data_IF_791254372050
#
_entry.id   IF_791254372050
#
_cell.length_a   1.000
_cell.length_b   1.000
_cell.length_c   1.000
_cell.angle_alpha   90.00
_cell.angle_beta   90.00
_cell.angle_gamma   90.00
#
_symmetry.space_group_name_H-M   'P 1'
#
loop_
_entity.id
_entity.type
_entity.pdbx_description
1 polymer ?
#
# COMPACT_ATOMS: atom_id res chain seq x y z
N UNK A 1 -11.09 7.65 -0.15
CA UNK A 1 -10.92 6.53 -0.52
C UNK A 1 -12.74 6.09 -0.27
N UNK A 2 -13.20 5.46 -1.45
CA UNK A 2 -14.93 5.34 -1.23
C UNK A 2 -14.90 3.88 -0.48
N UNK A 3 -14.31 3.11 -0.10
CA UNK A 3 -13.92 1.76 0.31
C UNK A 3 -14.19 1.76 1.87
N UNK A 4 -14.98 0.95 2.81
CA UNK A 4 -14.71 0.87 3.97
C UNK A 4 -14.08 -0.21 4.49
N UNK A 5 -12.83 -0.46 5.23
CA UNK A 5 -12.14 -1.74 6.03
C UNK A 5 -12.78 -1.86 7.30
N UNK A 6 -13.27 -1.12 7.60
CA UNK A 6 -13.77 -1.36 9.44
C UNK A 6 -15.37 -1.16 9.27
N UNK A 7 -16.10 -1.79 10.24
CA UNK A 7 -17.32 -1.63 10.40
C UNK A 7 -17.93 -0.11 10.68
N UNK A 8 -16.77 0.82 11.74
CA UNK A 8 -17.03 1.90 12.29
C UNK A 8 -17.11 2.70 11.10
N UNK A 9 -16.09 2.88 9.76
CA UNK A 9 -15.83 3.84 8.55
C UNK A 9 -16.82 3.65 7.97
N UNK A 10 -17.55 2.12 7.98
CA UNK A 10 -19.04 2.07 7.19
C UNK A 10 -19.92 2.79 7.49
N UNK A 11 -20.25 3.08 9.11
CA UNK A 11 -21.17 3.46 9.74
C UNK A 11 -21.23 4.77 10.04
N UNK A 12 -19.69 5.82 9.54
CA UNK A 12 -19.69 6.91 9.79
C UNK A 12 -19.65 7.22 8.49
N UNK A 13 -19.57 6.76 7.35
CA UNK A 13 -20.14 6.87 5.70
C UNK A 13 -21.42 7.47 5.71
N UNK A 14 -21.33 8.86 4.31
CA UNK A 14 -23.15 8.73 4.57
C UNK A 14 -23.60 8.05 3.42
N UNK A 15 -25.03 8.19 3.21
CA UNK A 15 -25.68 6.58 2.88
C UNK A 15 -25.74 6.53 1.54
N UNK A 16 -24.98 7.05 0.36
CA UNK A 16 -24.50 7.04 -0.70
C UNK A 16 -23.32 5.86 -0.82
N UNK A 17 -22.17 6.55 0.00
CA UNK A 17 -20.99 5.66 -0.02
C UNK A 17 -21.26 4.13 0.81
N UNK A 18 -22.43 4.04 1.97
CA UNK A 18 -22.95 3.30 2.81
C UNK A 18 -23.35 2.00 1.27
N UNK A 19 -24.53 2.74 0.64
CA UNK A 19 -24.80 2.04 -0.91
C UNK A 19 -23.68 1.23 -1.62
N UNK A 20 -22.68 2.02 -2.25
CA UNK A 20 -21.53 1.73 -2.63
C UNK A 20 -20.95 0.54 -2.11
N UNK A 21 -20.57 0.96 -0.63
CA UNK A 21 -19.52 -0.07 -0.23
C UNK A 21 -20.01 -1.66 -0.04
N UNK A 22 -21.72 -1.08 0.69
CA UNK A 22 -22.43 -2.41 0.62
C UNK A 22 -22.90 -3.53 -0.43
N UNK A 23 -23.21 -2.81 -1.73
CA UNK A 23 -23.53 -3.34 -3.26
C UNK A 23 -22.51 -3.59 -4.22
N UNK A 24 -21.37 -2.87 -4.23
CA UNK A 24 -20.39 -2.47 -5.63
C UNK A 24 -18.94 -2.94 -4.86
N UNK A 25 -18.81 -2.55 -3.05
CA UNK A 25 -17.41 -2.62 -2.98
C UNK A 25 -16.46 -3.88 -3.23
N UNK A 26 -17.11 -5.17 -3.10
CA UNK A 26 -16.38 -6.51 -3.89
C UNK A 26 -16.23 -6.74 -4.89
N UNK A 27 -16.79 -5.96 -5.67
CA UNK A 27 -16.62 -6.21 -7.57
C UNK A 27 -15.75 -5.36 -7.65
N UNK A 28 -15.67 -4.15 -7.16
CA UNK A 28 -15.04 -2.81 -7.37
C UNK A 28 -13.69 -2.60 -6.26
N UNK A 29 -13.04 -3.56 -5.59
CA UNK A 29 -11.94 -3.99 -4.96
C UNK A 29 -10.68 -4.05 -5.87
N UNK A 30 -10.74 -4.46 -6.66
CA UNK A 30 -9.21 -4.44 -7.59
C UNK A 30 -9.16 -3.72 -8.93
N UNK A 31 -10.37 -3.02 -9.15
CA UNK A 31 -10.36 -1.85 -10.10
C UNK A 31 -10.28 -0.45 -9.34
N UNK A 32 -10.31 -0.99 -8.48
CA UNK A 32 -10.19 0.28 -7.42
C UNK A 32 -8.37 0.31 -6.90
N UNK A 33 -7.91 -0.74 -6.52
CA UNK A 33 -6.60 -1.02 -5.92
C UNK A 33 -6.02 -0.86 -7.25
N UNK A 34 -6.17 -1.25 -8.34
CA UNK A 34 -5.58 -0.62 -9.30
C UNK A 34 -5.04 1.02 -9.80
N UNK A 35 -6.16 1.75 -9.17
CA UNK A 35 -5.77 3.34 -8.87
C UNK A 35 -4.93 3.58 -8.16
N UNK A 36 -4.28 2.83 -7.19
CA UNK A 36 -3.65 2.83 -6.10
C UNK A 36 -2.36 4.30 -6.28
N UNK A 37 -1.86 3.84 -7.44
CA UNK A 37 -0.40 4.75 -7.87
C UNK A 37 -1.22 6.50 -7.94
N UNK A 38 -2.10 6.35 -8.66
CA UNK A 38 -2.87 7.20 -8.84
C UNK A 38 -3.15 8.03 -7.36
N UNK A 39 -4.27 7.64 -7.01
CA UNK A 39 -4.36 7.97 -5.63
C UNK A 39 -3.11 8.58 -4.63
N UNK A 40 -1.74 7.50 -4.90
CA UNK A 40 -0.70 8.31 -4.07
C UNK A 40 0.31 9.42 -5.13
N UNK A 41 -0.28 9.48 -6.27
CA UNK A 41 0.28 10.60 -6.73
C UNK A 41 -0.74 12.00 -6.58
N UNK A 42 -2.03 12.13 -6.35
CA UNK A 42 -2.75 13.10 -5.71
C UNK A 42 -2.25 13.44 -4.43
N UNK A 43 -2.27 12.54 -3.77
CA UNK A 43 -1.74 12.54 -2.25
C UNK A 43 -0.60 13.09 -2.08
N UNK A 44 0.78 13.45 -2.82
CA UNK A 44 1.79 13.98 -2.93
C UNK A 44 1.48 15.51 -3.92
N UNK A 45 0.64 15.63 -4.53
CA UNK A 45 0.57 16.77 -4.73
C UNK A 45 -0.44 17.80 -3.81
N UNK A 46 -1.90 17.33 -3.21
CA UNK A 46 -2.11 17.84 -2.16
C UNK A 46 -1.09 17.87 -1.20
N UNK A 47 -0.08 17.30 -0.54
CA UNK A 47 1.16 17.40 0.36
C UNK A 47 2.03 18.33 -0.15
N UNK A 48 2.23 19.11 -1.06
CA UNK A 48 2.79 19.94 -1.79
C UNK A 48 2.21 21.11 -1.59
N UNK A 49 0.80 20.86 -2.08
CA UNK A 49 0.26 22.39 -1.85
C UNK A 49 -0.01 22.38 -0.28
N UNK A 50 -0.02 21.66 0.89
CA UNK A 50 -0.40 21.84 1.88
C UNK A 50 0.65 22.50 2.91
N UNK A 51 2.22 21.90 2.33
CA UNK A 51 3.53 22.13 2.59
C UNK A 51 3.56 23.58 2.41
N UNK A 52 3.35 23.86 0.88
CA UNK A 52 3.63 25.35 0.79
C UNK A 52 2.84 26.72 1.87
N UNK A 53 1.04 25.60 1.67
CA UNK A 53 0.38 26.90 2.44
C UNK A 53 1.09 27.02 4.33
N UNK A 54 1.63 25.71 4.56
CA UNK A 54 1.54 25.78 6.33
C UNK A 54 2.84 26.08 6.35
N UNK A 55 4.11 26.31 6.15
CA UNK A 55 5.72 26.21 6.03
C UNK A 55 5.95 27.01 5.14
N UNK A 56 5.38 27.32 4.39
CA UNK A 56 6.29 28.53 2.88
C UNK A 56 7.10 27.60 2.06
N UNK A 57 7.47 28.35 1.34
CA UNK A 57 8.41 27.38 -0.07
C UNK A 57 9.79 27.20 0.72
N UNK A 58 10.20 26.29 1.07
CA UNK A 58 11.55 25.71 1.44
C UNK A 58 12.45 24.78 0.62
N UNK A 59 13.75 24.89 1.04
CA UNK A 59 14.92 23.77 0.19
C UNK A 59 13.74 22.57 -0.17
N UNK A 60 13.51 21.91 0.64
CA UNK A 60 12.92 20.46 0.20
C UNK A 60 11.53 20.76 -0.28
N UNK A 61 10.91 21.34 -0.20
CA UNK A 61 9.82 21.66 -1.62
C UNK A 61 10.05 21.91 -2.55
N UNK A 62 11.58 22.58 -2.82
CA UNK A 62 11.56 22.99 -4.17
C UNK A 62 12.48 21.60 -5.06
N UNK A 63 13.21 21.18 -3.71
CA UNK A 63 13.35 19.94 -4.26
C UNK A 63 12.57 18.85 -5.36
N UNK A 64 11.07 18.47 -3.84
CA UNK A 64 9.94 17.48 -4.50
C UNK A 64 9.65 18.39 -5.42
N UNK A 65 9.11 19.08 -6.01
CA UNK A 65 8.13 20.23 -6.70
C UNK A 65 9.16 19.17 -8.01
N UNK A 66 10.77 20.03 -7.79
CA UNK A 66 11.81 19.91 -9.20
C UNK A 66 11.33 18.50 -9.39
N UNK A 67 11.55 17.85 -9.13
CA UNK A 67 11.61 16.18 -9.15
C UNK A 67 10.27 15.52 -9.70
N UNK A 68 9.26 16.09 -9.28
CA UNK A 68 7.71 15.68 -9.52
C UNK A 68 7.33 16.42 -11.19
N UNK A 69 7.77 17.75 -11.63
CA UNK A 69 8.20 18.16 -12.27
C UNK A 69 9.16 17.68 -13.86
N UNK A 70 10.20 17.46 -13.20
CA UNK A 70 11.48 16.62 -14.35
C UNK A 70 10.67 15.34 -14.95
N UNK A 71 9.82 14.42 -13.59
CA UNK A 71 9.17 13.34 -13.84
C UNK A 71 8.28 13.23 -14.92
N UNK A 72 7.12 14.33 -14.48
CA UNK A 72 6.17 14.81 -15.88
C UNK A 72 6.70 15.18 -17.08
N UNK A 73 7.83 15.91 -16.74
CA UNK A 73 8.54 16.50 -18.20
C UNK A 73 8.70 15.22 -18.82
N UNK A 74 9.49 13.99 -18.23
CA UNK A 74 10.92 13.48 -18.49
C UNK A 74 9.60 12.07 -19.48
N UNK A 75 8.59 11.78 -18.65
CA UNK A 75 7.84 10.90 -18.60
C UNK A 75 6.80 11.18 -19.32
N UNK A 76 5.81 12.14 -19.60
CA UNK A 76 4.48 12.56 -20.01
C UNK A 76 5.24 13.61 -21.53
N UNK A 77 5.73 14.64 -20.63
CA UNK A 77 5.97 15.46 -22.13
C UNK A 77 6.73 14.90 -22.90
N UNK A 78 7.61 14.89 -22.96
CA UNK A 78 8.78 13.98 -23.88
C UNK A 78 7.64 13.07 -24.68
N UNK A 79 7.54 12.28 -24.53
CA UNK A 79 6.97 10.94 -25.42
C UNK A 79 5.59 11.33 -26.05
N UNK A 80 4.57 12.02 -25.64
CA UNK A 80 3.83 13.17 -25.58
C UNK A 80 3.81 13.82 -27.23
N UNK A 81 4.96 14.77 -26.92
CA UNK A 81 6.04 15.28 -28.16
C UNK A 81 6.45 14.35 -29.25
N UNK A 82 6.76 13.33 -28.60
CA UNK A 82 7.05 12.26 -30.09
C UNK A 82 5.89 11.10 -30.71
N UNK A 83 5.28 10.22 -29.80
CA UNK A 83 4.55 9.65 -30.03
C UNK A 83 2.56 10.47 -29.64
N UNK A 84 2.80 11.37 -29.90
CA UNK A 84 1.30 12.49 -29.55
C UNK A 84 0.53 11.48 -28.15
N UNK A 85 -0.67 11.30 -28.81
CA UNK A 85 -1.72 10.65 -27.47
C UNK A 85 -1.90 8.94 -27.04
N UNK A 86 -1.14 8.73 -27.76
CA UNK A 86 -0.26 7.15 -27.30
C UNK A 86 0.55 7.05 -26.03
N UNK A 87 1.41 8.19 -25.99
CA UNK A 87 2.30 7.78 -24.69
C UNK A 87 1.28 8.44 -23.88
N UNK A 88 0.48 9.19 -23.82
CA UNK A 88 -0.31 9.38 -22.23
C UNK A 88 -0.97 7.91 -21.94
N UNK A 89 -1.34 7.05 -23.22
CA UNK A 89 -2.42 5.93 -22.56
C UNK A 89 -1.57 5.03 -22.69
N UNK A 90 -0.44 5.01 -23.03
CA UNK A 90 0.62 4.35 -22.31
C UNK A 90 1.36 3.78 -21.32
N UNK A 91 1.58 5.51 -20.66
CA UNK A 91 1.89 5.74 -19.70
C UNK A 91 1.17 5.52 -18.40
N UNK A 92 -0.39 6.00 -18.90
CA UNK A 92 -1.71 5.82 -18.04
C UNK A 92 -2.16 4.62 -17.88
N UNK A 93 -1.88 3.54 -18.22
CA UNK A 93 -1.82 1.85 -18.35
C UNK A 93 -0.49 1.15 -17.93
N UNK A 94 0.69 1.57 -18.17
CA UNK A 94 1.44 1.37 -16.91
C UNK A 94 1.68 1.59 -15.53
N UNK A 95 1.45 2.96 -15.43
CA UNK A 95 1.15 2.73 -13.71
C UNK A 95 -0.04 2.62 -12.94
N UNK A 96 -1.41 2.31 -13.99
CA UNK A 96 -2.37 1.45 -13.48
C UNK A 96 -2.37 -0.36 -13.77
N UNK A 97 -1.56 -0.81 -14.15
CA UNK A 97 -0.66 -2.11 -13.84
C UNK A 97 0.25 -2.06 -12.98
N UNK A 98 1.05 -1.38 -12.48
CA UNK A 98 1.70 -1.05 -11.28
C UNK A 98 1.04 -0.97 -10.05
N UNK A 99 -0.05 -0.16 -10.16
CA UNK A 99 -1.03 0.13 -9.38
C UNK A 99 -1.72 -1.19 -8.71
N UNK A 100 -2.14 -1.94 -9.60
CA UNK A 100 -2.71 -3.37 -9.30
C UNK A 100 -1.62 -4.11 -8.81
N UNK A 101 -0.14 -4.67 -9.35
CA UNK A 101 0.82 -5.33 -8.65
C UNK A 101 0.56 -5.05 -7.25
N UNK A 102 1.40 -3.77 -6.53
CA UNK A 102 1.51 -3.03 -5.61
C UNK A 102 0.25 -3.14 -4.60
N UNK A 103 -0.93 -3.48 -4.91
CA UNK A 103 -2.47 -3.43 -4.53
C UNK A 103 -1.85 -5.25 -4.08
N UNK A 104 -1.94 -6.03 -4.98
CA UNK A 104 -1.53 -7.76 -4.93
C UNK A 104 -0.77 -8.18 -3.74
N UNK A 105 0.30 -7.17 -3.98
CA UNK A 105 1.04 -7.59 -2.89
C UNK A 105 1.01 -7.02 -1.40
N UNK A 106 0.26 -6.00 -0.96
CA UNK A 106 0.26 -5.17 0.31
C UNK A 106 -1.33 -5.67 0.47
N UNK A 107 -2.21 -5.65 0.03
CA UNK A 107 -3.82 -5.80 0.24
C UNK A 107 -3.96 -6.88 0.79
N UNK A 108 -3.59 -8.20 0.65
CA UNK A 108 -3.80 -9.11 1.25
C UNK A 108 -2.94 -9.47 3.08
N UNK A 109 -2.10 -8.63 2.69
CA UNK A 109 -1.27 -9.06 4.29
C UNK A 109 -2.47 -7.91 5.54
N UNK A 110 -2.59 -7.25 4.79
CA UNK A 110 -3.39 -5.89 5.73
C UNK A 110 -4.88 -5.92 5.52
N UNK A 111 -5.89 -6.39 4.77
CA UNK A 111 -6.96 -6.35 4.69
C UNK A 111 -7.82 -7.25 5.75
N UNK A 112 -8.85 -6.48 6.07
CA UNK A 112 -9.89 -7.67 6.88
C UNK A 112 -9.09 -7.61 8.45
N UNK A 113 -8.31 -7.26 8.95
CA UNK A 113 -7.29 -7.19 10.13
C UNK A 113 -7.76 -6.44 10.82
N UNK A 114 -7.35 -6.18 12.22
CA UNK A 114 -8.30 -5.33 13.70
C UNK A 114 -7.46 -3.96 13.19
N UNK A 115 -8.49 -2.69 13.16
CA UNK A 115 -7.61 -1.41 12.79
C UNK A 115 -7.78 -0.91 14.31
N UNK A 116 -6.65 -0.77 15.03
CA UNK A 116 -6.50 -0.48 16.51
C UNK A 116 -6.17 1.14 16.54
N UNK A 117 -6.57 1.48 16.95
CA UNK A 117 -6.60 3.43 17.18
C UNK A 117 -5.79 3.74 17.85
N UNK A 118 -5.62 3.15 19.12
CA UNK A 118 -4.71 3.23 20.18
C UNK A 118 -3.89 2.12 20.79
N UNK A 119 -2.57 2.24 20.81
CA UNK A 119 -1.48 1.10 21.17
C UNK A 119 -0.67 1.87 21.51
N UNK A 120 -0.04 0.88 23.03
CA UNK A 120 1.11 1.40 23.81
C UNK A 120 2.38 0.27 23.43
N UNK A 121 2.07 -0.56 23.17
CA UNK A 121 2.77 -1.75 22.22
C UNK A 121 2.90 -1.52 21.14
N UNK A 122 4.35 -0.98 20.31
CA UNK A 122 3.99 -1.00 19.02
C UNK A 122 4.56 -2.16 18.27
N UNK A 123 4.98 -2.96 19.38
CA UNK A 123 5.69 -4.61 18.86
C UNK A 123 4.35 -5.45 18.40
N UNK A 124 3.58 -5.38 19.53
CA UNK A 124 2.34 -6.52 19.53
C UNK A 124 1.29 -5.69 18.02
N UNK A 125 1.46 -4.48 18.23
CA UNK A 125 0.40 -3.55 17.15
C UNK A 125 0.85 -4.30 15.86
N UNK A 126 2.09 -4.76 15.41
CA UNK A 126 2.53 -5.28 14.20
C UNK A 126 2.15 -6.49 13.77
N UNK A 127 1.88 -7.66 15.23
CA UNK A 127 1.08 -8.73 15.04
C UNK A 127 -0.13 -9.41 14.86
N UNK A 128 -0.86 -8.08 15.34
CA UNK A 128 -2.61 -7.91 15.71
C UNK A 128 -3.18 -7.31 14.16
N UNK A 129 -1.94 -5.81 13.36
CA UNK A 129 -2.77 -5.94 12.38
C UNK A 129 -1.69 -5.99 10.67
N UNK A 130 -1.10 -6.95 10.98
CA UNK A 130 -0.35 -7.42 9.50
C UNK A 130 -0.49 -8.78 10.02
N UNK A 131 0.44 -9.66 8.86
CA UNK A 131 -0.04 -11.25 8.43
C UNK A 131 0.77 -11.51 7.73
N UNK A 132 1.01 -12.64 8.03
CA UNK A 132 2.05 -13.25 6.95
C UNK A 132 1.57 -14.06 5.50
N UNK A 133 1.51 -14.52 4.48
CA UNK A 133 1.14 -15.13 3.27
C UNK A 133 2.35 -16.27 3.04
N UNK A 134 1.46 -17.38 2.81
CA UNK A 134 1.84 -18.53 2.21
C UNK A 134 1.25 -19.04 1.18
N UNK A 135 2.36 -19.22 -0.01
CA UNK A 135 2.61 -19.09 -1.43
C UNK A 135 3.68 -20.43 -1.76
N UNK A 136 3.53 -20.78 -3.35
CA UNK A 136 4.73 -21.31 -3.63
C UNK A 136 5.84 -20.18 -4.07
N UNK A 137 6.79 -20.68 -3.68
CA UNK A 137 8.24 -20.25 -4.08
C UNK A 137 8.48 -19.15 -5.38
N UNK A 138 8.08 -19.86 -6.19
CA UNK A 138 8.14 -18.79 -7.18
C UNK A 138 7.76 -17.69 -7.47
N UNK A 139 5.80 -17.63 -6.94
CA UNK A 139 5.39 -15.98 -6.66
C UNK A 139 5.79 -15.04 -5.36
N UNK A 140 6.47 -16.25 -4.06
CA UNK A 140 7.34 -15.58 -3.15
C UNK A 140 8.38 -14.93 -3.84
N UNK A 141 9.13 -15.25 -4.61
CA UNK A 141 10.37 -14.58 -4.91
C UNK A 141 9.96 -12.95 -5.84
N UNK A 142 8.72 -13.06 -6.21
CA UNK A 142 8.33 -11.93 -6.96
C UNK A 142 7.93 -11.42 -5.44
N UNK A 143 7.44 -10.96 -4.68
CA UNK A 143 7.17 -10.94 -2.97
C UNK A 143 8.57 -9.90 -2.42
N UNK A 144 9.55 -10.35 -2.83
CA UNK A 144 10.84 -9.63 -2.30
C UNK A 144 10.74 -9.93 -0.83
N UNK A 145 10.00 -11.07 -0.26
CA UNK A 145 10.02 -11.21 0.98
C UNK A 145 9.22 -10.39 1.66
N UNK A 146 8.06 -9.63 1.18
CA UNK A 146 6.90 -9.31 1.87
C UNK A 146 5.64 -9.85 2.12
N UNK A 147 5.87 -11.19 1.55
CA UNK A 147 4.84 -12.24 2.03
C UNK A 147 5.55 -12.57 3.60
N UNK A 148 6.44 -12.45 4.28
CA UNK A 148 6.57 -12.12 5.57
C UNK A 148 6.53 -10.88 5.98
N UNK A 149 5.24 -10.32 6.14
CA UNK A 149 4.89 -8.73 6.63
C UNK A 149 5.18 -8.52 7.61
N UNK A 150 5.09 -9.15 8.89
CA UNK A 150 5.03 -9.30 10.48
C UNK A 150 6.37 -9.16 10.89
N UNK A 151 7.20 -10.07 9.98
CA UNK A 151 8.91 -9.60 10.17
C UNK A 151 9.02 -8.47 9.67
N UNK A 152 8.67 -7.91 8.38
CA UNK A 152 8.99 -7.03 7.23
C UNK A 152 8.85 -5.70 8.48
N UNK A 153 7.75 -5.69 9.19
CA UNK A 153 7.24 -4.60 10.02
C UNK A 153 7.51 -4.15 11.37
N UNK A 154 8.14 -5.47 11.99
CA UNK A 154 9.17 -5.48 13.31
C UNK A 154 10.65 -5.17 13.04
N UNK A 155 11.12 -5.26 12.06
CA UNK A 155 12.62 -5.52 11.67
C UNK A 155 12.78 -4.80 10.08
N UNK A 156 12.25 -3.81 9.89
CA UNK A 156 12.43 -2.92 8.61
C UNK A 156 14.08 -3.41 7.66
N UNK A 157 15.08 -3.07 8.86
CA UNK A 157 16.45 -3.71 7.96
C UNK A 157 16.95 -4.35 7.98
N UNK A 158 16.29 -5.63 7.81
CA UNK A 158 16.82 -7.26 7.77
C UNK A 158 16.54 -7.19 6.53
N UNK A 159 17.81 -7.74 5.49
CA UNK A 159 17.41 -7.92 4.28
C UNK A 159 16.18 -9.11 3.93
N UNK A 160 15.47 -8.74 2.33
CA UNK A 160 14.53 -9.83 2.40
C UNK A 160 15.02 -11.04 2.72
N UNK A 161 15.95 -11.19 1.99
CA UNK A 161 16.53 -13.13 1.75
C UNK A 161 16.81 -13.66 3.04
N UNK A 162 16.88 -13.08 4.17
CA UNK A 162 16.92 -13.58 5.56
C UNK A 162 15.78 -13.63 6.45
N UNK A 163 14.01 -13.11 5.64
CA UNK A 163 13.23 -12.48 6.42
C UNK A 163 12.34 -14.13 6.73
N UNK A 164 12.15 -15.34 5.57
CA UNK A 164 12.04 -16.62 6.07
C UNK A 164 12.87 -17.29 7.24
N UNK A 165 13.59 -16.63 7.85
CA UNK A 165 14.61 -17.31 8.62
C UNK A 165 13.83 -16.15 9.80
N UNK A 166 14.07 -15.27 10.10
CA UNK A 166 13.51 -14.31 11.28
C UNK A 166 11.99 -15.04 11.26
N UNK A 167 11.15 -15.25 10.37
CA UNK A 167 10.06 -15.61 10.69
C UNK A 167 10.01 -16.91 11.56
N UNK A 168 10.85 -18.20 11.10
CA UNK A 168 11.31 -18.81 12.18
C UNK A 168 11.38 -18.54 13.54
N UNK A 169 11.98 -17.71 13.96
CA UNK A 169 12.59 -17.40 14.79
C UNK A 169 11.16 -16.80 15.60
N UNK A 170 10.61 -15.80 15.08
CA UNK A 170 9.22 -14.76 15.35
C UNK A 170 7.98 -15.54 15.71
N UNK A 171 7.54 -16.52 14.70
CA UNK A 171 6.40 -17.72 15.09
C UNK A 171 7.10 -18.56 16.68
N UNK A 172 8.08 -18.88 16.76
CA UNK A 172 8.67 -19.66 18.08
C UNK A 172 8.28 -18.53 19.34
N UNK A 173 8.96 -17.43 19.25
CA UNK A 173 8.94 -16.17 20.03
C UNK A 173 7.33 -16.05 20.12
N UNK A 174 6.53 -16.28 19.12
CA UNK A 174 5.55 -15.11 19.45
C UNK A 174 4.21 -16.72 20.01
N UNK A 175 4.98 -17.86 19.91
CA UNK A 175 4.39 -19.37 20.31
C UNK A 175 3.92 -19.38 22.09
N UNK A 176 5.42 -19.12 22.33
CA UNK A 176 6.30 -19.20 23.82
C UNK A 176 5.61 -17.72 24.85
N UNK A 177 5.01 -16.73 24.01
CA UNK A 177 4.44 -15.43 24.98
C UNK A 177 3.25 -14.74 24.18
N UNK A 178 2.27 -16.41 24.09
CA UNK A 178 0.92 -15.89 23.52
C UNK A 178 0.68 -15.04 23.18
N UNK A 179 1.25 -14.70 21.66
CA UNK A 179 1.10 -13.60 20.69
C UNK A 179 0.49 -14.23 19.95
N UNK A 180 -0.64 -13.44 19.09
CA UNK A 180 -1.18 -13.95 17.91
C UNK A 180 0.04 -13.74 16.70
N UNK A 181 0.37 -14.91 16.04
CA UNK A 181 1.03 -14.67 14.38
C UNK A 181 -0.05 -15.57 13.42
N UNK A 182 -0.59 -14.20 12.43
CA UNK A 182 -1.43 -15.09 11.59
C UNK A 182 -0.81 -15.44 10.90
N UNK A 183 -0.86 -16.16 9.62
CA UNK A 183 -0.64 -16.85 8.66
C UNK A 183 -1.82 -17.40 7.50
N UNK A 184 -1.93 -17.00 6.49
CA UNK A 184 -3.00 -16.91 5.22
C UNK A 184 -2.38 -17.53 4.04
N UNK A 185 -3.03 -18.83 3.74
CA UNK A 185 -2.97 -18.76 2.17
C UNK A 185 -3.21 -17.60 1.04
N UNK A 186 -2.28 -17.43 -0.09
CA UNK A 186 -2.46 -16.61 -0.88
C UNK A 186 -3.68 -16.54 -1.83
N UNK A 187 -3.47 -17.91 -2.28
CA UNK A 187 -4.99 -18.66 -2.82
C UNK A 187 -6.28 -19.18 -1.87
#
# INVERSE_FOLDING_TARGET
WPMASTALEYRRSNPARQWFQRNLQGVMFWPLCMMLVWSMRGSSLAYLYQQAKKRGIDRSWILDASCLIGHLALWVVVPYMMFGGWAIAFYAGVWTIVGGVLSAVFAPAHIGLPVVEETKDIWRLQFETTRNLTMPKWLSFFFIGLDHQIEHHLFPLIPHQSLPEVAKITREWAKRNDVPYQEIGYF
#
